data_IF_613966390939
#
_entry.id   IF_613966390939
#
_cell.length_a   1.000
_cell.length_b   1.000
_cell.length_c   1.000
_cell.angle_alpha   90.00
_cell.angle_beta   90.00
_cell.angle_gamma   90.00
#
_symmetry.space_group_name_H-M   'P 1'
#
loop_
_entity.id
_entity.type
_entity.pdbx_description
1 polymer ?
#
# COMPACT_ATOMS: atom_id res chain seq x y z
N UNK A 1 -1.71 -14.71 -57.82
CA UNK A 1 -0.73 -14.88 -57.71
C UNK A 1 -0.16 -14.47 -55.76
N UNK A 2 -0.99 -13.60 -55.35
CA UNK A 2 -0.65 -13.18 -54.31
C UNK A 2 -0.87 -14.48 -52.97
N UNK A 3 -2.27 -15.22 -53.32
CA UNK A 3 -2.73 -16.47 -52.54
C UNK A 3 -1.37 -16.92 -52.33
N UNK A 4 -0.65 -18.05 -52.71
CA UNK A 4 -0.06 -18.70 -52.11
C UNK A 4 1.47 -18.38 -51.91
N UNK A 5 1.76 -16.67 -52.45
CA UNK A 5 2.80 -16.08 -51.93
C UNK A 5 3.77 -16.63 -50.56
N UNK A 6 4.76 -17.07 -50.22
CA UNK A 6 5.05 -17.30 -49.14
C UNK A 6 5.09 -18.70 -48.11
N UNK A 7 3.93 -19.74 -49.23
CA UNK A 7 3.77 -20.44 -48.29
C UNK A 7 4.06 -22.07 -48.40
N UNK A 8 5.38 -21.72 -49.65
CA UNK A 8 6.06 -22.78 -49.35
C UNK A 8 5.72 -23.96 -50.71
N UNK A 9 4.39 -23.85 -51.25
CA UNK A 9 3.81 -24.84 -51.55
C UNK A 9 4.05 -24.74 -53.38
N UNK A 10 4.70 -25.48 -53.76
CA UNK A 10 4.88 -25.20 -55.36
C UNK A 10 3.90 -25.95 -56.32
N UNK A 11 3.10 -25.18 -57.07
CA UNK A 11 2.19 -25.62 -57.91
C UNK A 11 2.52 -25.86 -59.22
N UNK A 12 2.61 -26.69 -59.82
CA UNK A 12 2.73 -27.40 -61.34
C UNK A 12 1.69 -27.07 -62.42
N UNK A 13 1.46 -26.17 -63.19
CA UNK A 13 0.68 -26.34 -64.16
C UNK A 13 0.51 -27.48 -65.50
N UNK A 14 -0.22 -28.02 -65.65
CA UNK A 14 0.53 -29.34 -67.12
C UNK A 14 -0.27 -27.85 -67.73
N UNK A 15 1.00 -27.79 -69.19
CA UNK A 15 0.15 -27.09 -70.39
C UNK A 15 -0.07 -28.04 -71.60
N UNK A 16 -1.01 -28.24 -71.80
CA UNK A 16 -1.50 -29.15 -73.49
C UNK A 16 -0.38 -29.20 -74.54
N UNK A 17 -0.01 -29.93 -74.84
CA UNK A 17 1.14 -30.27 -75.68
C UNK A 17 0.77 -29.44 -76.99
N UNK A 18 0.06 -28.99 -77.67
CA UNK A 18 -0.56 -27.65 -78.62
C UNK A 18 -0.26 -26.62 -78.11
N UNK A 19 -0.61 -26.20 -77.26
CA UNK A 19 -0.12 -25.17 -76.52
C UNK A 19 1.28 -24.22 -76.24
N UNK A 20 2.49 -25.36 -76.36
CA UNK A 20 3.66 -25.19 -75.94
C UNK A 20 4.35 -23.84 -76.82
N UNK A 21 3.85 -24.08 -78.39
CA UNK A 21 4.63 -23.62 -79.19
C UNK A 21 3.99 -22.04 -78.87
N UNK A 22 2.72 -21.70 -78.43
CA UNK A 22 1.99 -20.35 -78.20
C UNK A 22 2.81 -19.58 -76.67
N UNK A 23 3.27 -20.25 -75.91
CA UNK A 23 3.68 -20.29 -74.44
C UNK A 23 5.01 -19.75 -74.56
N UNK A 24 5.68 -19.24 -75.43
CA UNK A 24 6.54 -18.45 -75.48
C UNK A 24 7.30 -17.45 -74.62
N UNK A 25 5.80 -16.68 -74.53
CA UNK A 25 6.07 -15.62 -73.98
C UNK A 25 5.33 -15.33 -72.57
N UNK A 26 6.09 -14.48 -71.42
CA UNK A 26 5.43 -14.51 -70.07
C UNK A 26 3.91 -13.85 -70.15
N UNK A 27 3.70 -13.30 -71.41
CA UNK A 27 2.42 -12.22 -71.30
C UNK A 27 1.50 -13.40 -72.08
N UNK A 28 1.69 -14.12 -72.89
CA UNK A 28 1.05 -15.31 -73.08
C UNK A 28 0.74 -16.74 -72.61
N UNK A 29 1.56 -16.70 -71.57
CA UNK A 29 1.77 -17.64 -70.26
C UNK A 29 0.46 -17.48 -69.71
N UNK A 30 0.59 -15.83 -69.42
CA UNK A 30 0.03 -15.16 -68.09
C UNK A 30 -1.59 -14.93 -68.37
N UNK A 31 -1.78 -14.30 -69.94
CA UNK A 31 -3.29 -14.65 -70.82
C UNK A 31 -4.01 -15.97 -70.82
N UNK A 32 -3.26 -16.76 -70.83
CA UNK A 32 -3.94 -18.37 -71.17
C UNK A 32 -4.33 -18.59 -69.52
N UNK A 33 -3.60 -18.43 -68.39
CA UNK A 33 -3.82 -18.58 -66.98
C UNK A 33 -5.17 -18.11 -66.66
N UNK A 34 -5.08 -16.86 -67.30
CA UNK A 34 -6.58 -15.55 -67.49
C UNK A 34 -7.95 -16.57 -67.84
N UNK A 35 -7.80 -17.02 -69.01
CA UNK A 35 -8.81 -17.46 -69.95
C UNK A 35 -8.97 -19.14 -69.66
N UNK A 36 -8.35 -19.64 -68.99
CA UNK A 36 -8.42 -21.03 -68.29
C UNK A 36 -9.10 -21.25 -67.35
N UNK A 37 -9.80 -20.15 -66.48
CA UNK A 37 -10.16 -19.96 -65.24
C UNK A 37 -9.44 -20.33 -64.40
N UNK A 38 -7.79 -20.75 -64.42
CA UNK A 38 -7.32 -21.06 -63.20
C UNK A 38 -6.95 -20.39 -62.03
N UNK A 39 -7.19 -18.68 -62.54
CA UNK A 39 -7.01 -17.74 -61.32
C UNK A 39 -8.41 -17.87 -60.56
N UNK A 40 -9.22 -17.99 -61.07
CA UNK A 40 -10.78 -17.92 -60.11
C UNK A 40 -10.62 -18.90 -59.25
N UNK A 41 -10.36 -20.39 -59.44
CA UNK A 41 -10.45 -21.56 -59.05
C UNK A 41 -9.08 -21.36 -57.71
N UNK A 42 -8.20 -20.80 -58.18
CA UNK A 42 -6.97 -20.10 -56.73
C UNK A 42 -7.66 -19.48 -56.19
N UNK A 43 -8.21 -18.41 -56.14
CA UNK A 43 -9.00 -17.63 -55.39
C UNK A 43 -9.66 -17.90 -54.71
N UNK A 44 -10.73 -18.92 -55.27
CA UNK A 44 -12.04 -19.18 -54.07
C UNK A 44 -11.47 -20.48 -53.42
N UNK A 45 -10.02 -21.16 -53.99
CA UNK A 45 -9.55 -22.68 -53.12
C UNK A 45 -8.72 -21.33 -51.54
N UNK A 46 -8.17 -20.13 -51.97
CA UNK A 46 -7.45 -19.09 -51.46
C UNK A 46 -8.31 -18.68 -50.07
N UNK A 47 -9.81 -18.11 -50.39
CA UNK A 47 -10.44 -17.82 -49.60
C UNK A 47 -11.62 -18.95 -48.65
N UNK A 48 -11.49 -20.02 -49.32
CA UNK A 48 -12.16 -21.22 -48.15
C UNK A 48 -10.87 -21.44 -47.39
N UNK A 49 -9.40 -21.62 -47.91
CA UNK A 49 -8.90 -22.45 -47.02
C UNK A 49 -8.37 -21.29 -45.44
N UNK A 50 -8.90 -19.82 -46.38
CA UNK A 50 -8.46 -18.62 -44.85
C UNK A 50 -9.92 -19.09 -44.06
N UNK A 51 -10.81 -19.04 -44.93
CA UNK A 51 -12.19 -19.47 -44.04
C UNK A 51 -11.70 -20.74 -43.07
N UNK A 52 -11.63 -22.01 -43.39
CA UNK A 52 -10.95 -23.17 -42.88
C UNK A 52 -10.02 -22.68 -41.61
N UNK A 53 -8.99 -21.90 -41.86
CA UNK A 53 -8.49 -21.75 -40.48
C UNK A 53 -9.22 -20.60 -39.46
N UNK A 54 -9.90 -19.56 -39.84
CA UNK A 54 -10.71 -18.95 -38.82
C UNK A 54 -11.40 -19.69 -38.53
N UNK A 55 -12.21 -20.78 -39.24
CA UNK A 55 -12.94 -21.81 -38.11
C UNK A 55 -12.46 -22.51 -36.99
N UNK A 56 -11.17 -22.66 -37.36
CA UNK A 56 -10.35 -23.64 -36.77
C UNK A 56 -9.60 -22.88 -35.22
N UNK A 57 -9.85 -21.48 -35.84
CA UNK A 57 -8.82 -20.73 -34.57
C UNK A 57 -10.29 -20.30 -33.82
N UNK A 58 -11.23 -19.65 -34.30
CA UNK A 58 -12.58 -19.48 -33.35
C UNK A 58 -12.86 -21.33 -33.01
N UNK A 59 -13.15 -22.03 -32.95
CA UNK A 59 -13.14 -23.39 -31.98
C UNK A 59 -11.96 -23.63 -30.84
N UNK A 60 -10.84 -23.18 -31.23
CA UNK A 60 -9.91 -23.07 -30.64
C UNK A 60 -10.05 -22.06 -29.37
N UNK A 61 -10.71 -20.76 -29.57
CA UNK A 61 -11.09 -19.79 -28.52
C UNK A 61 -11.78 -20.41 -27.83
N UNK A 62 -12.94 -21.25 -28.05
CA UNK A 62 -14.17 -21.20 -27.70
C UNK A 62 -14.12 -22.64 -26.40
N UNK A 63 -12.63 -23.31 -26.41
CA UNK A 63 -12.15 -24.93 -26.12
C UNK A 63 -11.58 -24.01 -24.69
N UNK A 64 -10.95 -23.22 -25.15
CA UNK A 64 -9.65 -22.51 -24.34
C UNK A 64 -10.91 -21.26 -23.40
N UNK A 65 -11.94 -21.16 -23.17
CA UNK A 65 -12.88 -20.31 -22.17
C UNK A 65 -13.49 -21.11 -21.82
N UNK A 66 -14.14 -20.83 -20.12
CA UNK A 66 -15.05 -20.88 -19.08
C UNK A 66 -16.06 -20.85 -20.19
N UNK A 67 -17.25 -21.74 -19.56
CA UNK A 67 -18.70 -21.61 -20.29
C UNK A 67 -19.50 -20.22 -20.02
N UNK A 68 -18.91 -19.16 -18.52
CA UNK A 68 -19.21 -18.04 -18.47
C UNK A 68 -18.76 -17.11 -19.22
N UNK A 69 -18.08 -17.45 -20.27
CA UNK A 69 -17.43 -16.08 -20.90
C UNK A 69 -17.38 -17.08 -22.75
N UNK A 70 -17.60 -18.13 -22.67
CA UNK A 70 -18.21 -18.97 -23.74
C UNK A 70 -19.43 -18.16 -24.75
N UNK A 71 -19.98 -18.07 -23.11
CA UNK A 71 -21.76 -17.13 -23.84
C UNK A 71 -21.19 -15.91 -24.48
N UNK A 72 -20.40 -15.08 -23.75
CA UNK A 72 -20.38 -13.56 -24.68
C UNK A 72 -19.56 -13.65 -26.04
N UNK A 73 -19.23 -14.62 -26.50
CA UNK A 73 -18.46 -15.18 -28.05
C UNK A 73 -19.12 -16.05 -28.75
N UNK A 74 -20.05 -16.89 -27.98
CA UNK A 74 -20.81 -18.26 -28.87
C UNK A 74 -21.60 -17.20 -30.07
N UNK A 75 -22.07 -16.09 -30.46
CA UNK A 75 -22.36 -15.87 -31.66
C UNK A 75 -21.24 -15.35 -32.57
N UNK A 76 -20.03 -15.17 -32.51
CA UNK A 76 -18.96 -14.34 -32.97
C UNK A 76 -18.75 -15.60 -34.36
N UNK A 77 -19.14 -14.92 -35.40
CA UNK A 77 -18.69 -15.58 -36.74
C UNK A 77 -17.18 -15.84 -37.40
N UNK A 78 -16.54 -15.20 -36.54
CA UNK A 78 -14.88 -15.04 -37.12
C UNK A 78 -14.30 -14.93 -35.58
N UNK A 79 -12.93 -15.70 -35.56
CA UNK A 79 -11.62 -15.95 -34.54
C UNK A 79 -11.74 -14.65 -33.78
N UNK A 80 -11.48 -13.53 -35.38
CA UNK A 80 -11.27 -12.00 -34.95
C UNK A 80 -12.29 -11.52 -34.14
N UNK A 81 -13.54 -11.19 -34.33
CA UNK A 81 -14.71 -10.90 -33.75
C UNK A 81 -14.65 -11.23 -32.06
N UNK A 82 -14.19 -12.97 -31.97
CA UNK A 82 -14.81 -13.43 -30.64
C UNK A 82 -13.52 -12.79 -29.86
N UNK A 83 -11.98 -12.84 -30.79
CA UNK A 83 -11.08 -12.24 -30.04
C UNK A 83 -11.08 -10.58 -29.51
N UNK A 84 -11.41 -9.87 -30.24
CA UNK A 84 -12.10 -8.18 -30.07
C UNK A 84 -13.17 -8.19 -28.73
N UNK A 85 -14.06 -9.28 -28.82
CA UNK A 85 -14.98 -9.18 -27.86
C UNK A 85 -14.45 -9.26 -26.25
N UNK A 86 -13.17 -10.74 -26.17
CA UNK A 86 -12.54 -10.99 -25.68
C UNK A 86 -11.65 -9.92 -25.09
N UNK A 87 -11.38 -9.01 -25.69
CA UNK A 87 -10.24 -8.23 -25.51
C UNK A 87 -10.89 -6.97 -24.69
N UNK A 88 -12.58 -7.01 -25.38
CA UNK A 88 -13.22 -5.56 -24.76
C UNK A 88 -13.64 -5.78 -23.42
N UNK A 89 -14.05 -7.50 -23.21
CA UNK A 89 -14.65 -7.54 -21.81
C UNK A 89 -13.43 -7.43 -20.68
N UNK A 90 -12.32 -7.94 -21.07
CA UNK A 90 -11.49 -7.66 -20.34
C UNK A 90 -10.65 -6.46 -19.64
N UNK A 91 -10.90 -5.52 -21.00
CA UNK A 91 -10.27 -3.92 -20.78
C UNK A 91 -11.72 -4.06 -19.96
N UNK A 92 -13.07 -3.64 -20.17
CA UNK A 92 -14.08 -3.18 -19.37
C UNK A 92 -13.69 -3.77 -17.66
N UNK A 93 -13.47 -4.94 -17.40
CA UNK A 93 -12.79 -5.84 -16.03
C UNK A 93 -11.95 -4.92 -15.47
N UNK A 94 -10.37 -4.86 -16.20
CA UNK A 94 -9.51 -3.98 -16.11
C UNK A 94 -10.18 -2.48 -15.26
N UNK A 95 -10.50 -1.86 -16.86
CA UNK A 95 -11.23 -0.65 -15.92
C UNK A 95 -12.09 -0.61 -15.12
N UNK A 96 -13.08 -1.71 -14.86
CA UNK A 96 -14.17 -1.26 -13.19
C UNK A 96 -12.89 -1.59 -12.20
N UNK A 97 -12.14 -2.80 -12.65
CA UNK A 97 -11.28 -3.15 -11.15
C UNK A 97 -10.69 -1.63 -10.62
N UNK A 98 -9.62 -1.28 -11.85
CA UNK A 98 -8.66 -0.18 -11.54
C UNK A 98 -9.78 1.49 -10.73
N UNK A 99 -11.36 0.98 -11.68
CA UNK A 99 -12.74 2.10 -10.91
C UNK A 99 -13.06 2.02 -9.54
N UNK A 100 -12.75 0.66 -9.25
CA UNK A 100 -13.48 0.52 -7.50
C UNK A 100 -11.81 0.50 -6.65
N UNK A 101 -10.69 0.40 -7.48
CA UNK A 101 -9.42 0.53 -6.69
C UNK A 101 -9.46 1.83 -6.33
N UNK A 102 -9.74 2.95 -7.27
CA UNK A 102 -9.65 4.14 -7.15
C UNK A 102 -11.17 5.12 -6.12
N UNK A 103 -11.98 4.47 -6.16
CA UNK A 103 -12.92 4.70 -4.90
C UNK A 103 -12.67 3.93 -3.72
N UNK A 104 -11.83 3.00 -3.37
CA UNK A 104 -11.47 2.46 -2.10
C UNK A 104 -10.06 3.36 -1.57
N UNK A 105 -9.21 3.96 -2.45
CA UNK A 105 -8.18 4.68 -2.14
C UNK A 105 -9.03 6.28 -1.73
N UNK A 106 -10.22 6.77 -2.61
CA UNK A 106 -10.64 7.77 -1.89
C UNK A 106 -11.04 7.52 -0.26
N UNK A 107 -11.55 6.44 -0.06
CA UNK A 107 -12.15 5.94 1.18
C UNK A 107 -11.20 5.70 2.14
N UNK A 108 -9.76 5.36 1.91
CA UNK A 108 -9.27 5.12 2.58
C UNK A 108 -8.21 6.29 2.91
N UNK A 109 -7.57 7.42 2.27
CA UNK A 109 -7.77 8.63 2.42
C UNK A 109 -8.49 9.38 3.00
N UNK A 110 -9.50 9.34 3.22
CA UNK A 110 -10.54 9.98 4.12
C UNK A 110 -10.68 8.85 5.15
N UNK A 111 -10.66 7.89 5.73
CA UNK A 111 -10.25 6.89 6.99
C UNK A 111 -9.92 7.57 7.71
N UNK A 112 -10.28 7.82 9.00
CA UNK A 112 -10.04 8.72 10.16
C UNK A 112 -10.82 8.32 11.53
N UNK A 113 -9.81 8.21 12.39
CA UNK A 113 -10.74 7.37 13.41
C UNK A 113 -12.14 8.75 14.46
N UNK A 114 -12.67 8.42 14.14
CA UNK A 114 -13.95 9.84 15.52
C UNK A 114 -13.64 9.46 16.65
N UNK A 115 -13.76 10.59 17.53
CA UNK A 115 -13.41 11.10 19.22
C UNK A 115 -14.47 9.99 20.06
N UNK A 116 -15.37 9.54 19.07
CA UNK A 116 -16.40 8.32 19.67
C UNK A 116 -16.58 7.15 19.64
N UNK A 117 -15.42 6.98 18.30
CA UNK A 117 -14.94 5.31 17.69
C UNK A 117 -14.00 4.53 18.66
N UNK A 118 -14.26 3.54 19.13
CA UNK A 118 -13.42 2.38 19.42
C UNK A 118 -12.08 2.28 18.85
N UNK A 119 -10.79 2.18 19.25
CA UNK A 119 -9.74 2.16 18.59
C UNK A 119 -9.91 0.64 17.78
N UNK A 120 -10.46 -0.59 18.41
CA UNK A 120 -11.03 -1.52 17.95
C UNK A 120 -11.54 -1.63 16.63
N UNK A 121 -12.59 -0.88 16.33
CA UNK A 121 -13.64 -0.53 15.61
C UNK A 121 -13.03 -0.03 14.39
N UNK A 122 -12.03 0.80 14.49
CA UNK A 122 -11.41 2.11 13.62
C UNK A 122 -10.15 0.68 12.77
N UNK A 123 -9.77 -0.30 14.04
CA UNK A 123 -8.35 -0.48 13.39
C UNK A 123 -9.27 -1.80 12.42
N UNK A 124 -9.87 -2.13 12.34
CA UNK A 124 -11.13 -3.28 11.71
C UNK A 124 -11.43 -2.62 10.35
N UNK A 125 -12.07 -1.46 10.17
CA UNK A 125 -12.57 -0.83 9.38
C UNK A 125 -11.31 -0.52 8.21
N UNK A 126 -10.03 0.18 8.71
CA UNK A 126 -9.35 0.21 8.13
C UNK A 126 -8.41 -1.38 7.37
N UNK A 127 -8.46 -1.97 8.07
CA UNK A 127 -7.79 -3.19 8.00
C UNK A 127 -8.70 -4.07 6.57
N UNK A 128 -10.30 -4.15 6.78
CA UNK A 128 -10.61 -3.99 5.63
C UNK A 128 -10.81 -3.56 4.36
N UNK A 129 -10.55 -2.27 4.52
CA UNK A 129 -10.32 -1.02 3.64
C UNK A 129 -9.14 -2.03 2.95
N UNK A 130 -7.78 -1.66 3.46
CA UNK A 130 -6.44 -2.03 3.19
C UNK A 130 -6.14 -3.22 1.72
N UNK A 131 -7.73 -4.28 2.82
CA UNK A 131 -7.55 -6.32 2.21
C UNK A 131 -8.17 -5.94 0.93
N UNK A 132 -9.30 -5.29 1.01
CA UNK A 132 -10.23 -4.68 -0.35
C UNK A 132 -9.34 -3.92 -1.43
N UNK A 133 -8.19 -3.14 -1.01
CA UNK A 133 -7.09 -2.51 -1.91
C UNK A 133 -6.03 -3.60 -2.39
N UNK A 134 -5.65 -4.41 -1.33
CA UNK A 134 -4.79 -5.39 -2.07
C UNK A 134 -5.48 -6.30 -2.77
N UNK A 135 -6.40 -6.76 -2.49
CA UNK A 135 -7.30 -7.53 -3.94
C UNK A 135 -7.56 -7.12 -5.12
N UNK A 136 -7.65 -5.87 -5.27
CA UNK A 136 -8.14 -4.95 -6.63
C UNK A 136 -6.44 -4.87 -6.95
N UNK A 137 -4.93 -5.17 -6.71
CA UNK A 137 -4.30 -5.11 -6.84
C UNK A 137 -3.14 -4.15 -6.67
N UNK A 138 -3.50 -3.72 -5.43
CA UNK A 138 -2.98 -2.40 -4.42
C UNK A 138 -1.84 -3.17 -3.99
N UNK A 139 -0.52 -2.53 -4.07
CA UNK A 139 0.62 -2.74 -2.79
C UNK A 139 0.95 -1.65 -1.98
N UNK A 140 -0.11 -1.68 -0.86
CA UNK A 140 -0.31 -0.66 0.10
C UNK A 140 1.09 -1.65 1.44
N UNK A 141 2.04 -1.20 1.66
CA UNK A 141 2.84 -1.87 2.87
C UNK A 141 2.19 -1.48 3.89
N UNK A 142 2.64 -2.70 4.93
CA UNK A 142 1.95 -1.95 6.52
C UNK A 142 2.20 -0.87 7.08
N UNK A 143 3.66 -0.63 6.57
CA UNK A 143 4.37 0.90 6.82
C UNK A 143 3.68 2.19 6.65
N UNK A 144 3.16 2.28 5.28
CA UNK A 144 2.32 3.23 5.27
C UNK A 144 0.90 3.11 6.54
N UNK A 145 0.48 2.15 6.59
CA UNK A 145 -0.90 1.78 7.21
C UNK A 145 -0.41 2.37 8.60
N UNK A 146 0.79 2.05 9.42
CA UNK A 146 1.09 2.52 10.87
C UNK A 146 1.40 3.70 10.48
N UNK A 147 1.74 4.58 9.83
CA UNK A 147 2.23 6.08 9.61
C UNK A 147 0.64 6.31 9.33
N UNK A 148 -0.48 6.01 8.60
CA UNK A 148 -1.89 6.52 8.73
C UNK A 148 -2.19 6.42 10.00
N UNK A 149 -2.31 5.43 10.64
CA UNK A 149 -3.24 5.04 12.39
C UNK A 149 -2.40 6.19 13.15
N UNK A 150 -0.94 6.11 13.56
CA UNK A 150 -0.76 7.45 14.54
C UNK A 150 -0.68 8.63 13.92
N UNK A 151 -1.16 9.01 12.58
CA UNK A 151 -1.71 10.52 12.10
C UNK A 151 -2.52 10.85 12.45
N UNK A 152 -3.72 9.67 12.11
CA UNK A 152 -5.34 9.78 12.22
C UNK A 152 -6.00 9.25 13.17
N UNK A 153 -5.12 8.98 14.45
CA UNK A 153 -5.66 8.99 15.62
C UNK A 153 -6.22 10.14 16.31
N UNK A 154 -7.17 10.23 17.30
CA UNK A 154 -7.56 11.63 18.11
C UNK A 154 -6.16 11.69 18.85
N UNK A 155 -6.58 13.35 18.96
CA UNK A 155 -5.32 14.37 19.64
C UNK A 155 -5.40 13.66 21.57
N UNK A 156 -6.49 12.97 22.08
CA UNK A 156 -6.66 12.35 23.36
C UNK A 156 -5.66 11.11 23.62
N UNK A 157 -4.96 10.85 22.42
CA UNK A 157 -4.40 9.81 22.39
C UNK A 157 -2.98 10.02 22.11
N UNK A 158 -2.48 11.18 22.13
CA UNK A 158 -1.21 11.96 21.53
C UNK A 158 -0.15 11.30 22.24
N UNK A 159 -0.34 11.60 23.74
CA UNK A 159 0.74 10.96 24.36
C UNK A 159 1.04 9.29 23.86
N UNK A 160 0.02 8.30 23.58
CA UNK A 160 0.47 7.35 23.37
C UNK A 160 0.97 7.35 22.27
N UNK A 161 0.60 7.95 21.44
CA UNK A 161 1.52 8.09 19.65
C UNK A 161 2.60 8.31 20.01
N UNK A 162 3.03 9.82 20.69
CA UNK A 162 4.63 10.00 21.54
C UNK A 162 5.44 9.06 21.80
N UNK A 163 4.67 8.08 23.05
CA UNK A 163 5.66 7.17 23.89
C UNK A 163 5.86 5.72 22.47
N UNK A 164 4.85 5.59 21.63
CA UNK A 164 5.16 5.11 20.68
C UNK A 164 6.49 5.01 19.38
N UNK A 165 6.26 6.26 19.35
CA UNK A 165 7.11 6.49 18.17
C UNK A 165 8.51 7.04 18.65
N UNK A 166 8.74 7.36 20.30
CA UNK A 166 9.77 7.01 21.11
C UNK A 166 10.62 5.83 21.29
N UNK A 167 9.71 4.67 21.37
CA UNK A 167 10.33 3.34 21.88
C UNK A 167 10.38 2.53 20.62
N UNK A 168 9.78 2.99 19.51
CA UNK A 168 9.52 1.65 18.77
C UNK A 168 9.89 2.81 16.96
N UNK A 169 10.60 1.45 16.29
CA UNK A 169 11.13 1.95 14.55
C UNK A 169 9.79 1.71 14.58
N UNK A 170 8.97 2.80 13.48
CA UNK A 170 7.90 2.59 12.67
C UNK A 170 7.89 1.81 11.47
N UNK A 171 8.94 1.89 10.89
CA UNK A 171 9.20 1.33 9.35
C UNK A 171 9.31 -0.81 9.96
N UNK A 172 9.62 -1.09 10.99
CA UNK A 172 9.35 -2.68 11.73
C UNK A 172 8.14 -3.13 11.96
N UNK A 173 7.30 -2.11 12.49
CA UNK A 173 6.25 -2.32 13.02
C UNK A 173 4.79 -2.97 12.34
N UNK A 174 4.49 -3.66 12.88
CA UNK A 174 2.92 -4.46 12.11
C UNK A 174 1.72 -3.77 12.59
N UNK A 175 0.86 -3.55 11.94
CA UNK A 175 -0.16 -3.35 11.94
C UNK A 175 -1.17 -4.14 13.45
N UNK A 176 -0.29 -5.79 13.69
CA UNK A 176 -1.35 -6.15 14.86
C UNK A 176 -0.20 -5.93 16.36
N UNK A 177 0.95 -5.53 16.39
CA UNK A 177 1.77 -5.19 17.67
C UNK A 177 1.08 -3.56 17.75
N UNK A 178 1.40 -2.74 16.94
CA UNK A 178 0.60 -1.30 16.81
C UNK A 178 -0.96 -1.31 17.75
N UNK A 179 -1.81 -1.92 16.79
CA UNK A 179 -2.70 -2.54 17.87
C UNK A 179 -3.10 -2.29 19.26
N UNK A 180 -2.11 -3.57 19.74
CA UNK A 180 -2.29 -4.11 20.88
C UNK A 180 -1.38 -3.01 22.05
N UNK A 181 -0.04 -2.31 21.57
CA UNK A 181 0.37 -1.38 22.06
C UNK A 181 -0.64 -0.43 22.46
N UNK A 182 -1.65 0.41 21.36
CA UNK A 182 -2.01 0.96 21.42
C UNK A 182 -3.49 0.79 22.50
N UNK A 183 -3.84 -0.57 22.56
CA UNK A 183 -5.43 -0.78 23.15
C UNK A 183 -4.72 -0.80 24.68
N UNK A 184 -3.44 -1.54 25.13
CA UNK A 184 -2.78 -1.63 26.51
C UNK A 184 -2.63 0.02 27.00
N UNK A 185 -1.99 0.78 25.91
CA UNK A 185 -1.98 2.13 26.83
C UNK A 185 -3.06 2.72 27.41
N UNK A 186 -4.26 2.50 25.99
CA UNK A 186 -5.68 2.85 26.49
C UNK A 186 -6.22 2.12 27.53
N UNK A 187 -6.27 1.02 28.03
CA UNK A 187 -6.75 0.23 29.13
C UNK A 187 -5.89 0.62 30.03
N UNK A 188 -4.80 0.85 30.53
CA UNK A 188 -3.97 1.34 31.13
C UNK A 188 -4.17 2.77 31.85
N UNK A 189 -4.57 3.95 30.49
CA UNK A 189 -5.52 5.07 31.07
C UNK A 189 -6.53 5.32 31.51
N UNK A 190 -7.78 4.29 31.01
CA UNK A 190 -8.88 4.24 31.41
C UNK A 190 -9.05 3.85 32.74
N UNK A 191 -8.40 2.71 33.39
CA UNK A 191 -8.47 2.30 35.04
C UNK A 191 -7.67 3.25 35.52
N UNK A 192 -6.78 4.24 35.24
CA UNK A 192 -6.73 5.07 35.73
C UNK A 192 -7.57 6.85 36.04
N UNK A 193 -8.25 6.69 35.31
CA UNK A 193 -9.24 7.66 35.48
C UNK A 193 -10.33 7.33 36.14
N UNK A 194 -10.31 6.56 36.62
CA UNK A 194 -11.89 5.74 37.96
C UNK A 194 -11.71 6.59 38.95
N UNK A 195 -10.37 7.41 39.37
CA UNK A 195 -10.31 8.59 40.01
C UNK A 195 -10.77 9.96 40.26
N UNK A 196 -11.22 10.61 40.95
CA UNK A 196 -12.12 11.98 40.46
C UNK A 196 -11.16 13.34 40.27
N UNK A 197 -11.62 13.70 38.98
CA UNK A 197 -11.08 14.14 38.13
C UNK A 197 -10.19 15.73 38.32
N UNK A 198 -10.57 16.32 39.71
CA UNK A 198 -9.33 16.80 40.04
C UNK A 198 -7.96 16.68 40.64
N UNK A 199 -7.49 16.01 40.85
CA UNK A 199 -5.93 15.09 40.92
C UNK A 199 -5.49 15.17 40.00
N UNK A 200 -6.23 14.78 38.31
CA UNK A 200 -5.38 14.16 37.24
C UNK A 200 -5.53 15.40 36.54
N UNK A 201 -5.94 16.38 36.26
CA UNK A 201 -5.39 17.62 35.62
C UNK A 201 -4.60 18.30 36.36
N UNK A 202 -4.01 17.93 37.63
CA UNK A 202 -2.66 18.55 38.03
C UNK A 202 -1.77 17.41 38.34
N UNK A 203 -1.91 16.40 38.53
CA UNK A 203 -1.05 15.57 37.92
C UNK A 203 -0.72 15.33 36.81
N UNK A 204 -1.24 15.54 35.58
CA UNK A 204 -1.18 15.26 34.16
C UNK A 204 -0.02 16.88 33.97
N UNK A 205 -0.83 17.55 34.66
CA UNK A 205 0.10 18.97 34.25
C UNK A 205 1.49 19.36 34.71
N UNK A 206 1.74 18.75 36.26
CA UNK A 206 2.96 18.62 36.52
C UNK A 206 3.53 17.24 35.98
N UNK A 207 3.38 16.58 35.24
CA UNK A 207 3.87 15.62 34.53
C UNK A 207 4.54 16.24 33.45
N UNK A 208 3.56 16.72 32.27
CA UNK A 208 4.21 17.36 31.46
C UNK A 208 5.19 19.14 31.59
N UNK A 209 4.99 19.42 33.02
CA UNK A 209 6.43 19.82 33.44
C UNK A 209 7.35 19.17 33.76
N UNK A 210 7.25 17.90 34.67
CA UNK A 210 8.28 17.36 35.06
C UNK A 210 9.22 16.05 33.46
N UNK A 211 8.25 15.94 32.33
CA UNK A 211 8.72 15.30 31.25
C UNK A 211 9.76 16.46 30.58
N UNK A 212 8.94 17.86 30.45
CA UNK A 212 9.93 18.93 29.82
C UNK A 212 11.33 19.08 30.98
N UNK A 213 10.79 19.41 31.99
CA UNK A 213 12.18 19.30 32.77
C UNK A 213 13.33 18.33 32.42
N UNK A 214 12.93 16.95 32.90
CA UNK A 214 13.98 16.20 32.03
C UNK A 214 14.39 15.91 30.89
N UNK A 215 13.54 16.42 30.03
CA UNK A 215 14.09 16.48 28.87
C UNK A 215 15.25 17.80 28.36
N UNK A 216 14.85 18.47 29.20
CA UNK A 216 16.08 20.03 28.87
C UNK A 216 17.52 19.69 30.00
N UNK A 217 17.14 18.30 30.90
CA UNK A 217 18.29 17.68 31.70
C UNK A 217 18.72 16.73 30.79
N UNK A 218 18.14 16.11 30.40
CA UNK A 218 19.28 14.97 29.42
C UNK A 218 19.32 15.89 28.57
N UNK A 219 18.84 16.58 27.59
CA UNK A 219 19.75 17.89 26.85
C UNK A 219 21.10 18.42 27.06
N UNK A 220 21.23 18.77 28.02
CA UNK A 220 22.48 19.63 28.80
C UNK A 220 23.63 18.46 29.02
N UNK A 221 22.51 16.77 29.60
CA UNK A 221 24.13 16.36 30.08
C UNK A 221 24.59 15.34 28.81
N UNK A 222 23.73 15.42 27.48
CA UNK A 222 24.11 15.15 26.66
C UNK A 222 25.36 15.62 25.79
N UNK A 223 24.94 17.44 25.77
CA UNK A 223 26.45 18.41 25.76
C UNK A 223 27.34 18.24 26.52
N UNK A 224 27.03 17.74 28.18
CA UNK A 224 28.20 17.99 29.18
C UNK A 224 29.00 16.70 28.91
N UNK A 225 28.25 14.99 28.46
CA UNK A 225 28.89 13.98 28.35
C UNK A 225 30.05 14.09 26.94
N UNK A 226 29.35 14.89 26.05
CA UNK A 226 30.55 15.25 24.53
C UNK A 226 31.82 15.95 25.38
N UNK A 227 31.49 16.62 26.22
CA UNK A 227 32.68 16.78 26.81
C UNK A 227 33.60 16.39 28.16
N UNK A 228 33.06 15.84 28.77
CA UNK A 228 33.69 14.66 30.09
C UNK A 228 34.55 13.60 28.67
N UNK A 229 33.85 13.26 27.52
CA UNK A 229 34.44 12.11 26.77
C UNK A 229 35.89 13.19 25.83
N UNK A 230 35.82 14.26 25.87
CA UNK A 230 37.18 15.04 25.58
C UNK A 230 38.53 15.28 26.42
N UNK A 231 37.68 15.24 28.02
CA UNK A 231 38.63 15.31 28.73
C UNK A 231 39.40 13.38 29.22
N UNK A 232 38.56 12.55 28.68
CA UNK A 232 39.01 11.35 29.21
C UNK A 232 38.24 10.32 29.98
N UNK A 233 36.83 10.81 30.45
CA UNK A 233 36.19 10.42 31.35
C UNK A 233 34.69 10.09 31.08
N UNK A 234 34.87 9.64 29.76
CA UNK A 234 33.60 9.35 29.40
C UNK A 234 33.04 7.54 29.37
N UNK A 235 33.56 7.03 30.62
CA UNK A 235 32.86 6.00 31.10
C UNK A 235 32.27 6.25 32.86
N UNK A 236 32.51 7.82 33.09
CA UNK A 236 31.44 8.13 34.16
C UNK A 236 30.36 7.24 34.37
N UNK A 237 29.54 6.74 35.50
CA UNK A 237 28.19 6.47 34.93
C UNK A 237 27.53 7.62 36.03
N UNK A 238 27.04 8.69 35.03
CA UNK A 238 25.97 9.40 35.77
C UNK A 238 24.32 8.71 36.01
N UNK A 239 24.01 8.78 37.39
CA UNK A 239 22.88 8.54 38.04
C UNK A 239 22.39 9.85 38.17
N UNK A 240 20.66 9.83 37.21
CA UNK A 240 19.86 10.95 37.78
C UNK A 240 18.62 10.25 38.00
N UNK A 241 18.70 10.34 39.69
CA UNK A 241 17.32 10.10 40.83
C UNK A 241 16.38 11.50 40.42
N UNK A 242 14.84 11.19 40.31
CA UNK A 242 14.28 11.66 40.34
C UNK A 242 13.37 11.68 41.83
N UNK A 243 13.75 13.25 42.71
CA UNK A 243 13.28 13.21 43.91
C UNK A 243 11.61 13.97 43.74
N UNK A 244 10.73 12.35 43.80
CA UNK A 244 8.89 12.69 43.59
C UNK A 244 8.60 13.32 45.08
N UNK A 245 7.62 14.38 44.71
CA UNK A 245 7.08 14.59 46.16
C UNK A 245 5.97 13.15 46.44
N UNK A 246 6.27 12.89 47.94
CA UNK A 246 5.29 11.33 48.36
C UNK A 246 3.74 11.69 48.23
N UNK A 247 3.08 10.97 47.03
CA UNK A 247 2.19 10.92 46.32
C UNK A 247 0.64 9.61 46.63
N UNK A 248 1.60 9.41 48.07
CA UNK A 248 0.85 7.89 48.55
C UNK A 248 0.15 8.28 50.18
N UNK A 249 -0.53 9.44 49.88
CA UNK A 249 -1.38 9.35 50.87
C UNK A 249 -1.18 9.98 52.17
N UNK A 250 0.12 10.69 52.06
CA UNK A 250 0.21 11.37 53.53
C UNK A 250 -1.00 12.47 53.93
N UNK A 251 -1.47 12.63 55.00
CA UNK A 251 -2.46 13.50 55.15
C UNK A 251 -2.27 15.08 55.16
N UNK A 252 -0.55 15.61 55.40
CA UNK A 252 -0.15 16.48 54.72
C UNK A 252 -0.28 17.26 53.32
N UNK A 253 -0.39 16.14 52.41
CA UNK A 253 0.07 16.25 51.02
C UNK A 253 -1.14 17.66 50.65
N UNK A 254 -0.58 18.71 50.22
CA UNK A 254 -1.91 20.06 49.85
C UNK A 254 -1.19 20.19 48.37
N UNK A 255 -1.85 21.39 47.62
CA UNK A 255 -1.54 21.93 46.44
C UNK A 255 -0.22 23.45 46.79
N UNK A 256 -0.87 23.50 47.92
CA UNK A 256 0.05 24.90 48.26
C UNK A 256 1.57 24.54 49.13
N UNK A 257 1.88 23.36 49.51
CA UNK A 257 2.80 22.59 49.78
C UNK A 257 3.59 22.14 48.74
N UNK A 258 3.46 21.24 47.88
CA UNK A 258 3.51 20.91 46.50
C UNK A 258 4.28 22.11 45.90
N UNK A 259 3.43 23.18 45.35
CA UNK A 259 3.75 24.26 44.33
C UNK A 259 4.95 24.76 45.39
N UNK A 260 5.30 24.99 46.62
CA UNK A 260 5.99 25.42 47.46
C UNK A 260 7.53 24.09 47.02
N UNK A 261 7.06 23.18 46.98
CA UNK A 261 8.68 22.40 46.80
C UNK A 261 8.79 22.41 45.47
N UNK A 262 7.90 22.28 44.55
CA UNK A 262 8.70 22.05 42.92
C UNK A 262 9.36 23.51 42.92
N UNK A 263 8.30 25.20 43.57
CA UNK A 263 9.00 25.87 43.29
C UNK A 263 10.76 26.86 44.34
N UNK A 264 10.62 26.04 45.30
CA UNK A 264 11.72 25.85 45.77
C UNK A 264 13.20 25.47 45.22
N UNK A 265 12.88 24.03 44.56
CA UNK A 265 13.81 23.79 44.27
C UNK A 265 14.39 24.26 42.93
N UNK A 266 13.67 24.60 42.29
CA UNK A 266 13.91 25.44 41.64
C UNK A 266 15.18 26.92 41.88
N UNK A 267 15.10 27.35 42.70
CA UNK A 267 16.29 28.17 43.16
C UNK A 267 17.66 27.32 43.89
N UNK A 268 17.22 26.13 44.70
CA UNK A 268 18.29 25.46 45.13
C UNK A 268 18.92 24.51 44.11
N UNK A 269 18.32 24.04 43.42
CA UNK A 269 19.24 23.11 42.42
C UNK A 269 20.03 23.99 41.82
N UNK A 270 20.17 25.01 41.05
CA UNK A 270 20.32 26.06 40.82
C UNK A 270 22.07 26.69 41.67
N UNK A 271 21.73 27.13 42.76
CA UNK A 271 22.58 27.53 44.06
C UNK A 271 24.00 26.69 44.42
N UNK A 272 23.31 24.94 44.11
CA UNK A 272 24.41 24.19 45.08
C UNK A 272 25.29 23.50 44.07
N UNK A 273 24.96 23.72 42.32
CA UNK A 273 26.14 23.34 41.73
C UNK A 273 26.82 24.24 41.20
N UNK A 274 27.09 25.03 41.82
CA UNK A 274 27.82 26.80 41.50
C UNK A 274 29.27 26.45 42.56
N UNK A 275 28.83 26.25 44.23
CA UNK A 275 29.65 26.11 45.00
C UNK A 275 30.53 25.22 45.17
N UNK A 276 30.60 24.10 44.70
CA UNK A 276 31.29 22.71 44.88
C UNK A 276 32.42 22.88 44.34
N UNK A 277 32.38 23.92 43.19
CA UNK A 277 33.42 24.42 41.90
C UNK A 277 34.46 25.47 42.30
N UNK A 278 34.71 25.61 43.62
CA UNK A 278 36.03 26.00 44.09
C UNK A 278 37.17 25.73 45.03
#
# INVERSE_FOLDING_TARGET
MRALAGTGVEVKIAIPNEMLAAMNDYENARNWCYQSGIRAGLSEGADANSQRRDQLALGQIHQGVDYSIFGLIANAKTAKEAWDTLKLSYKGVDRAQKSKLQSLRRLYDRCEMSSTETVEHYFSRLTDLVNKMRLYGDKIGDDAVVEKILRTIPLKYDHVVASIQESHDIELLTIAELKGMIESHIDRIEAKTETPANEEALKSQVFSLTLLHLSVIRRQLRHAGGRLDKVGFGNLPIVVGAIGWPTEGDTNANATLAEKFYGADSRMALGRLFTAAE
#
